data_IF_480130828395
#
_entry.id   IF_480130828395
#
_cell.length_a   1.000
_cell.length_b   1.000
_cell.length_c   1.000
_cell.angle_alpha   90.00
_cell.angle_beta   90.00
_cell.angle_gamma   90.00
#
_symmetry.space_group_name_H-M   'P 1'
#
loop_
_entity.id
_entity.type
_entity.pdbx_description
1 polymer ?
#
# COMPACT_ATOMS: atom_id res chain seq x y z
N UNK A 1 -11.42 41.91 -12.01
CA UNK A 1 -12.19 41.01 -11.26
C UNK A 1 -11.27 41.24 -9.76
N UNK A 2 -11.70 41.06 -8.60
CA UNK A 2 -11.37 41.07 -7.13
C UNK A 2 -10.96 39.65 -7.45
N UNK A 3 -9.64 38.95 -7.17
CA UNK A 3 -9.40 37.43 -6.63
C UNK A 3 -9.25 37.52 -5.03
N UNK A 4 -10.39 36.68 -4.95
CA UNK A 4 -10.97 36.23 -3.55
C UNK A 4 -10.06 35.29 -3.32
N UNK A 5 -8.82 35.66 -2.62
CA UNK A 5 -7.75 34.72 -2.30
C UNK A 5 -8.51 33.87 -0.45
N UNK A 6 -9.68 32.63 -0.76
CA UNK A 6 -9.96 32.29 0.13
C UNK A 6 -8.80 31.31 0.51
N UNK A 7 -8.52 31.80 1.72
CA UNK A 7 -6.99 30.64 2.25
C UNK A 7 -8.07 29.32 3.34
N UNK A 8 -7.98 28.38 2.73
CA UNK A 8 -8.66 27.10 3.67
C UNK A 8 -7.66 27.16 4.81
N UNK A 9 -8.69 26.56 5.72
CA UNK A 9 -8.08 26.46 7.03
C UNK A 9 -7.43 24.62 6.86
N UNK A 10 -6.25 24.16 6.70
CA UNK A 10 -5.32 23.36 6.21
C UNK A 10 -5.62 22.43 7.62
N UNK A 11 -6.19 21.49 7.64
CA UNK A 11 -6.04 20.43 8.81
C UNK A 11 -4.65 19.56 8.84
N UNK A 12 -4.19 19.36 9.85
CA UNK A 12 -2.79 18.05 9.59
C UNK A 12 -3.74 16.75 9.73
N UNK A 13 -3.33 16.11 9.10
CA UNK A 13 -4.12 14.52 8.98
C UNK A 13 -2.40 13.79 8.49
N UNK A 14 -2.49 12.83 9.80
CA UNK A 14 -1.77 11.56 9.83
C UNK A 14 -1.82 10.77 8.07
N UNK A 15 -0.61 10.92 7.32
CA UNK A 15 -0.92 10.28 6.27
C UNK A 15 0.12 8.85 5.95
N UNK A 16 0.01 8.05 5.27
CA UNK A 16 1.09 6.21 5.10
C UNK A 16 1.70 6.86 3.72
N UNK A 17 2.60 8.09 3.85
CA UNK A 17 3.28 7.83 2.43
C UNK A 17 2.27 7.94 0.74
N UNK A 18 2.86 7.05 0.00
CA UNK A 18 2.53 7.17 -1.71
C UNK A 18 1.05 7.19 -1.53
N UNK A 19 0.03 8.11 -1.93
CA UNK A 19 -1.53 7.71 -2.11
C UNK A 19 -2.36 8.30 -0.35
N UNK A 20 -1.29 8.31 0.51
CA UNK A 20 -1.89 8.66 1.75
C UNK A 20 -3.06 9.88 1.45
N UNK A 21 -2.67 10.73 0.76
CA UNK A 21 -3.39 12.34 0.55
C UNK A 21 -5.01 11.99 -0.65
N UNK A 22 -4.67 10.71 -1.15
CA UNK A 22 -5.63 10.61 -1.85
C UNK A 22 -6.86 9.55 -0.91
N UNK A 23 -8.10 9.96 -1.66
CA UNK A 23 -9.26 9.28 -1.36
C UNK A 23 -9.14 7.52 -1.02
N UNK A 24 -9.44 6.74 -0.35
CA UNK A 24 -9.18 5.63 -0.03
C UNK A 24 -9.12 4.65 -1.09
N UNK A 25 -8.23 3.93 -1.43
CA UNK A 25 -8.13 3.43 -3.21
C UNK A 25 -9.59 2.33 -3.41
N UNK A 26 -10.42 1.87 -3.89
CA UNK A 26 -11.07 1.26 -4.43
C UNK A 26 -10.32 -0.22 -4.59
N UNK A 27 -10.77 -1.49 -4.46
CA UNK A 27 -10.33 -2.72 -4.77
C UNK A 27 -10.11 -2.83 -6.19
N UNK A 28 -10.86 -1.68 -7.40
CA UNK A 28 -10.13 -2.11 -8.42
C UNK A 28 -9.20 -1.37 -8.44
N UNK A 29 -9.18 0.16 -8.20
CA UNK A 29 -7.76 0.64 -8.32
C UNK A 29 -6.64 0.12 -7.60
N UNK A 30 -6.81 -0.51 -6.55
CA UNK A 30 -5.74 -1.49 -5.76
C UNK A 30 -5.31 -2.79 -7.02
N UNK A 31 -6.26 -3.19 -8.12
CA UNK A 31 -5.88 -4.15 -8.74
C UNK A 31 -5.49 -3.51 -10.12
N UNK A 32 -5.82 -2.59 -10.26
CA UNK A 32 -4.29 -1.45 -11.67
C UNK A 32 -3.02 -1.15 -10.44
N UNK A 33 -3.23 -1.28 -9.59
CA UNK A 33 -1.80 -1.56 -8.98
C UNK A 33 -0.80 -1.92 -9.26
N UNK A 34 -1.83 -3.45 -8.46
CA UNK A 34 -0.75 -4.82 -8.92
C UNK A 34 -0.83 -5.22 -10.39
N UNK A 35 -1.43 -4.91 -11.37
CA UNK A 35 -1.75 -4.82 -13.03
C UNK A 35 -0.01 -4.18 -13.04
N UNK A 36 -0.13 -2.77 -12.62
CA UNK A 36 0.76 -1.86 -13.67
C UNK A 36 2.28 -2.79 -12.82
N UNK A 37 1.91 -3.05 -11.25
CA UNK A 37 3.75 -3.31 -10.68
C UNK A 37 3.97 -4.76 -11.39
N UNK A 38 3.18 -5.76 -11.74
CA UNK A 38 3.76 -7.16 -12.70
C UNK A 38 3.70 -6.75 -13.88
N UNK A 39 3.43 -6.04 -14.84
CA UNK A 39 4.08 -5.24 -16.14
C UNK A 39 5.27 -4.93 -15.96
N UNK A 40 5.85 -4.28 -14.98
CA UNK A 40 6.93 -3.59 -14.56
C UNK A 40 7.79 -4.80 -13.86
N UNK A 41 7.72 -6.34 -14.04
CA UNK A 41 8.63 -7.58 -13.97
C UNK A 41 8.58 -7.20 -12.64
N UNK A 42 8.03 -6.28 -11.72
CA UNK A 42 8.48 -5.97 -9.94
C UNK A 42 7.85 -7.25 -9.24
N UNK A 43 8.29 -8.12 -8.00
CA UNK A 43 7.84 -8.76 -7.42
C UNK A 43 6.91 -8.70 -6.13
N UNK A 44 5.78 -8.43 -5.72
CA UNK A 44 4.80 -8.43 -5.10
C UNK A 44 4.57 -9.25 -3.83
N UNK A 45 4.75 -8.15 -3.02
CA UNK A 45 5.53 -8.68 -1.23
C UNK A 45 4.37 -7.64 -0.90
N UNK A 46 3.62 -8.45 0.41
CA UNK A 46 2.94 -7.68 1.52
C UNK A 46 3.13 -7.76 2.68
N UNK A 47 3.65 -6.70 3.56
CA UNK A 47 3.99 -6.67 4.63
C UNK A 47 2.24 -5.69 6.20
N UNK A 48 2.40 -6.25 7.14
CA UNK A 48 1.80 -5.87 8.36
C UNK A 48 2.42 -5.57 9.23
N UNK A 49 1.68 -4.17 9.87
CA UNK A 49 1.89 -4.02 11.42
C UNK A 49 1.07 -2.83 11.79
N UNK A 50 1.07 -2.96 13.62
CA UNK A 50 0.16 -2.62 14.25
C UNK A 50 0.06 -0.62 14.00
N UNK A 51 -0.83 -0.18 13.83
CA UNK A 51 -1.24 1.41 13.71
C UNK A 51 -0.06 2.26 14.67
N UNK A 52 0.53 1.80 15.83
CA UNK A 52 1.28 2.40 17.04
C UNK A 52 3.46 1.87 15.87
N UNK A 53 3.21 1.03 15.19
CA UNK A 53 4.80 0.34 14.31
C UNK A 53 4.54 1.57 12.99
N UNK A 54 3.44 1.97 12.67
CA UNK A 54 3.39 1.99 11.31
C UNK A 54 4.50 3.08 10.81
N UNK A 55 5.41 3.87 11.86
CA UNK A 55 6.40 4.54 11.43
C UNK A 55 7.88 3.68 11.06
N UNK A 56 7.74 3.16 11.34
CA UNK A 56 8.54 1.36 11.69
C UNK A 56 9.58 1.22 10.37
N UNK A 57 10.97 1.49 9.72
CA UNK A 57 11.31 0.77 9.02
C UNK A 57 11.09 -0.28 7.96
N UNK A 58 10.68 -1.49 9.14
CA UNK A 58 10.97 -3.08 8.98
C UNK A 58 9.12 -3.06 9.55
N UNK A 59 8.39 -3.71 8.53
CA UNK A 59 7.16 -4.49 8.85
C UNK A 59 7.38 -5.75 9.27
N UNK A 60 6.04 -6.46 9.51
CA UNK A 60 6.37 -7.87 9.68
C UNK A 60 6.01 -8.36 8.41
N UNK A 61 6.60 -9.08 7.46
CA UNK A 61 6.39 -9.97 6.13
C UNK A 61 5.02 -10.77 6.35
N UNK A 62 4.35 -10.51 5.17
CA UNK A 62 2.89 -11.72 4.86
C UNK A 62 3.83 -12.75 4.45
N UNK A 63 4.11 -14.20 5.02
CA UNK A 63 4.75 -14.69 3.93
C UNK A 63 5.92 -14.94 3.29
N UNK A 64 6.52 -15.08 1.94
CA UNK A 64 7.33 -14.64 1.50
C UNK A 64 6.63 -13.52 0.16
N UNK A 65 7.85 -12.93 -0.60
CA UNK A 65 7.40 -12.44 -1.76
C UNK A 65 7.41 -13.24 -2.90
N UNK A 66 5.84 -12.67 -3.57
CA UNK A 66 5.57 -13.81 -4.55
C UNK A 66 6.32 -14.23 -5.89
N UNK A 67 7.64 -14.03 -5.81
CA UNK A 67 8.43 -14.83 -6.64
C UNK A 67 7.96 -15.18 -7.98
N UNK A 68 8.00 -14.46 -9.43
CA UNK A 68 7.17 -15.39 -10.52
C UNK A 68 5.59 -15.39 -10.61
N UNK A 69 4.69 -14.79 -9.51
CA UNK A 69 3.38 -14.52 -9.83
C UNK A 69 3.45 -13.23 -10.80
N UNK A 70 2.72 -14.16 -11.65
CA UNK A 70 2.43 -13.34 -12.97
C UNK A 70 0.26 -12.92 -12.82
N UNK A 71 -0.69 -13.91 -11.99
CA UNK A 71 -2.30 -13.84 -11.68
C UNK A 71 -2.10 -11.76 -10.58
N UNK A 72 -2.92 -11.22 -11.02
CA UNK A 72 -3.40 -10.15 -10.01
C UNK A 72 -4.26 -10.57 -9.18
N UNK A 73 -4.77 -11.78 -9.27
CA UNK A 73 -6.00 -11.64 -8.35
C UNK A 73 -5.33 -12.64 -7.24
N UNK A 74 -4.63 -13.70 -7.17
CA UNK A 74 -3.52 -14.33 -6.73
C UNK A 74 -2.98 -13.51 -4.97
N UNK A 75 -2.59 -12.18 -6.03
CA UNK A 75 -1.77 -10.76 -5.12
C UNK A 75 -3.09 -9.99 -3.85
N UNK A 76 -4.18 -10.22 -4.60
CA UNK A 76 -5.70 -9.37 -4.26
C UNK A 76 -5.82 -10.55 -3.00
N UNK A 77 -6.13 -11.76 -3.49
CA UNK A 77 -6.51 -13.41 -2.36
C UNK A 77 -5.62 -13.11 -1.22
N UNK A 78 -4.26 -12.61 -1.24
CA UNK A 78 -3.15 -12.77 -0.19
C UNK A 78 -3.43 -11.86 0.66
N UNK A 79 -3.92 -10.27 0.04
CA UNK A 79 -4.08 -9.24 0.56
C UNK A 79 -5.27 -9.26 1.41
N UNK A 80 -6.21 -9.78 1.23
CA UNK A 80 -7.57 -10.38 2.05
C UNK A 80 -7.15 -11.33 3.18
N UNK A 81 -6.04 -12.41 2.24
CA UNK A 81 -5.79 -13.07 3.77
C UNK A 81 -4.97 -12.96 4.71
N UNK A 82 -4.16 -12.26 4.79
CA UNK A 82 -3.45 -11.30 5.78
C UNK A 82 -4.49 -10.20 6.32
N UNK A 83 -5.74 -9.62 5.82
CA UNK A 83 -6.58 -8.58 6.20
C UNK A 83 -7.17 -9.57 7.38
N UNK A 84 -7.86 -10.62 7.05
CA UNK A 84 -8.41 -11.43 7.74
C UNK A 84 -8.09 -12.05 8.97
N UNK A 85 -6.26 -12.60 8.74
CA UNK A 85 -5.17 -12.71 9.70
C UNK A 85 -5.35 -11.66 10.82
N UNK A 86 -4.68 -10.27 10.74
CA UNK A 86 -4.45 -9.31 11.40
C UNK A 86 -5.62 -8.24 10.82
N UNK A 87 -7.07 -8.03 11.62
CA UNK A 87 -7.89 -7.15 10.92
C UNK A 87 -7.25 -5.56 11.69
N UNK A 88 -6.37 -5.83 12.71
CA UNK A 88 -5.87 -4.15 13.39
C UNK A 88 -4.95 -3.86 12.59
N UNK A 89 -4.47 -4.13 11.87
CA UNK A 89 -3.00 -3.72 11.39
C UNK A 89 -3.38 -3.25 10.28
N UNK A 90 -1.99 -2.18 9.92
CA UNK A 90 -1.95 -1.27 8.79
C UNK A 90 -1.39 -2.61 7.89
N UNK A 91 -1.77 -2.72 6.21
CA UNK A 91 -1.18 -3.73 5.55
C UNK A 91 -0.43 -2.67 4.31
N UNK A 92 0.60 -2.88 3.74
CA UNK A 92 1.12 -2.24 2.76
C UNK A 92 1.70 -3.26 1.73
N UNK A 93 1.48 -3.12 0.39
CA UNK A 93 1.43 -3.62 -1.10
C UNK A 93 3.30 -3.05 -1.33
N UNK A 94 3.78 -3.77 -1.57
CA UNK A 94 5.33 -3.55 -1.61
C UNK A 94 5.51 -4.41 -3.12
N UNK A 95 6.22 -3.41 -4.36
CA UNK A 95 6.37 -4.30 -5.66
C UNK A 95 7.92 -4.16 -5.49
N UNK A 96 8.84 -5.30 -5.50
CA UNK A 96 10.56 -4.92 -5.65
C UNK A 96 10.93 -4.84 -6.92
N UNK A 97 11.73 -4.11 -7.36
CA UNK A 97 12.70 -4.33 -8.19
C UNK A 97 14.16 -5.10 -8.05
N UNK A 98 14.14 -5.50 -8.15
CA UNK A 98 15.70 -6.64 -8.14
C UNK A 98 17.23 -6.40 -8.98
N UNK A 99 16.59 -5.32 -10.29
CA UNK A 99 17.96 -5.08 -10.74
C UNK A 99 18.42 -3.27 -10.28
N UNK A 100 17.65 -2.49 -9.64
CA UNK A 100 17.71 -1.65 -9.22
C UNK A 100 17.63 -1.46 -7.45
N UNK A 101 17.42 -2.45 -6.90
CA UNK A 101 18.23 -3.15 -5.27
C UNK A 101 16.75 -2.33 -4.59
N UNK A 102 15.45 -1.98 -4.97
CA UNK A 102 14.52 -0.88 -4.87
C UNK A 102 12.94 -1.07 -4.60
N UNK A 103 12.05 -0.68 -3.84
CA UNK A 103 11.11 -0.97 -3.41
C UNK A 103 10.34 0.14 -4.86
N UNK A 104 9.60 -0.37 -5.99
CA UNK A 104 9.17 0.78 -7.51
C UNK A 104 8.13 1.13 -7.13
N UNK A 105 7.08 0.67 -6.20
CA UNK A 105 5.86 0.34 -5.25
C UNK A 105 5.75 0.14 -4.20
N UNK A 106 5.43 0.75 -2.97
CA UNK A 106 5.00 1.14 -1.57
C UNK A 106 3.69 2.14 -0.95
N UNK A 107 2.51 1.64 -1.30
CA UNK A 107 1.40 2.16 -0.66
C UNK A 107 0.55 1.37 0.50
N UNK A 108 -0.14 1.68 1.54
CA UNK A 108 -1.22 0.96 2.47
C UNK A 108 -2.20 0.76 1.88
N UNK A 109 -2.75 -0.30 1.62
CA UNK A 109 -3.75 -1.14 1.01
C UNK A 109 -5.16 -0.85 2.12
N UNK A 110 -4.60 -1.51 3.26
CA UNK A 110 -5.77 -2.00 4.32
C UNK A 110 -5.46 -1.04 5.11
N UNK A 111 -5.64 -0.04 5.84
CA UNK A 111 -5.67 0.70 7.52
C UNK A 111 -6.38 0.21 8.36
N UNK A 112 -5.08 -0.28 9.52
CA UNK A 112 -5.73 -0.63 10.97
C UNK A 112 -6.49 0.07 11.46
N UNK A 113 -7.44 0.26 12.46
CA UNK A 113 -7.91 1.11 13.41
C UNK A 113 -7.61 0.27 14.79
N UNK A 114 -7.68 1.88 15.29
CA UNK A 114 -7.40 1.85 17.17
C UNK A 114 -8.77 0.96 17.73
#
# INVERSE_FOLDING_TARGET
MPMTNQQGDFQTAQTLETFGFLPKLTQDEVYEQIMYMLSQGWTPSIEHEHPSGSSNHYWTMWKLPMFGESNPARVMEELEACRRNYPDHHIRLIGYDNYTQSQGVNFVVFEGHR
#
